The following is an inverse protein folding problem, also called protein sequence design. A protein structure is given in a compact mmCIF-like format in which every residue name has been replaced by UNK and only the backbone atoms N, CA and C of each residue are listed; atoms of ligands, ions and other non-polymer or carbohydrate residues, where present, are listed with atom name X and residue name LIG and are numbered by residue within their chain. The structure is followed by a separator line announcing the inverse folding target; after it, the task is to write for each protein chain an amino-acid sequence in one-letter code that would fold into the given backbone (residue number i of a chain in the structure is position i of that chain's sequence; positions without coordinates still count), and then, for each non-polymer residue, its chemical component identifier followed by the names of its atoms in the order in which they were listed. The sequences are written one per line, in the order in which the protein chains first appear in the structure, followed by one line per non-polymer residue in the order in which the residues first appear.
data_IF_051068180566
#
_entry.id   IF_051068180566
#
_cell.length_a   1.000
_cell.length_b   1.000
_cell.length_c   1.000
_cell.angle_alpha   90.00
_cell.angle_beta   90.00
_cell.angle_gamma   90.00
#
_symmetry.space_group_name_H-M   'P 1'
#
loop_
_entity.id
_entity.type
_entity.pdbx_description
1 polymer ?
#
# COMPACT_ATOMS: atom_id res chain seq x y z
N UNK A 1 5.19 -29.79 -22.63
CA UNK A 1 4.30 -29.21 -21.87
C UNK A 1 5.40 -28.97 -21.14
N UNK A 2 5.84 -27.72 -20.88
CA UNK A 2 6.80 -27.25 -19.72
C UNK A 2 5.85 -27.57 -18.71
N UNK A 3 6.12 -28.11 -17.28
CA UNK A 3 5.58 -28.76 -16.05
C UNK A 3 5.17 -27.04 -15.76
N UNK A 4 3.92 -26.42 -15.29
CA UNK A 4 3.55 -25.31 -15.00
C UNK A 4 4.16 -25.58 -13.25
N UNK A 5 5.29 -25.08 -12.56
CA UNK A 5 6.09 -25.00 -11.25
C UNK A 5 4.45 -23.97 -10.86
N UNK A 6 3.91 -24.87 -9.69
CA UNK A 6 3.15 -23.99 -8.97
C UNK A 6 3.79 -23.10 -8.42
N UNK A 7 3.22 -21.95 -7.62
CA UNK A 7 3.82 -20.95 -7.03
C UNK A 7 3.83 -21.93 -5.82
N UNK A 8 4.96 -21.69 -4.94
CA UNK A 8 5.52 -22.43 -3.59
C UNK A 8 5.24 -21.19 -2.79
N UNK A 9 3.82 -21.42 -2.22
CA UNK A 9 2.99 -21.07 -0.98
C UNK A 9 3.93 -21.05 0.02
N UNK A 10 4.34 -19.49 0.58
CA UNK A 10 4.38 -18.75 1.58
C UNK A 10 3.79 -19.31 3.05
N UNK A 11 3.81 -20.11 3.71
CA UNK A 11 2.75 -19.92 5.02
C UNK A 11 3.54 -19.03 5.55
N UNK A 12 2.47 -18.38 6.28
CA UNK A 12 2.30 -16.92 7.17
C UNK A 12 1.22 -17.45 8.34
N UNK A 13 1.67 -17.87 9.44
CA UNK A 13 1.00 -17.84 10.59
C UNK A 13 0.40 -17.24 11.38
N UNK A 14 -1.33 -16.79 11.18
CA UNK A 14 -2.34 -16.03 11.50
C UNK A 14 -2.73 -16.55 12.76
N UNK A 15 -3.07 -15.59 13.88
CA UNK A 15 -4.17 -15.09 15.20
C UNK A 15 -4.97 -14.66 14.63
N UNK A 16 -6.92 -15.01 15.03
CA UNK A 16 -7.12 -13.87 14.82
C UNK A 16 -7.36 -13.68 16.91
N UNK A 17 -7.24 -12.44 16.88
CA UNK A 17 -7.58 -11.92 18.36
C UNK A 17 -9.36 -11.17 18.28
N UNK A 18 -9.69 -11.03 17.36
CA UNK A 18 -11.61 -11.12 16.64
C UNK A 18 -11.90 -12.27 15.97
N UNK A 19 -12.70 -13.08 16.60
CA UNK A 19 -12.88 -14.71 16.13
C UNK A 19 -13.66 -13.94 14.75
N UNK A 20 -14.77 -13.42 14.84
CA UNK A 20 -15.54 -13.15 13.42
C UNK A 20 -14.85 -12.46 12.30
N UNK A 21 -13.69 -11.78 12.10
CA UNK A 21 -12.57 -11.89 11.41
C UNK A 21 -12.02 -12.39 10.40
N UNK A 22 -12.51 -12.51 9.09
CA UNK A 22 -12.00 -13.23 8.16
C UNK A 22 -10.19 -13.18 7.77
N UNK A 23 -9.46 -14.47 7.61
CA UNK A 23 -8.41 -14.41 7.34
C UNK A 23 -8.06 -13.67 6.66
N UNK A 24 -7.20 -13.06 5.93
CA UNK A 24 -6.65 -11.90 4.75
C UNK A 24 -6.31 -13.44 3.69
N UNK A 25 -7.59 -12.59 2.80
CA UNK A 25 -7.83 -12.92 1.70
C UNK A 25 -7.11 -12.39 -0.01
N UNK A 26 -6.92 -13.06 -0.86
CA UNK A 26 -7.00 -12.49 -2.01
C UNK A 26 -8.10 -12.82 -2.78
N UNK A 27 -8.83 -11.23 -3.57
CA UNK A 27 -10.06 -11.29 -4.27
C UNK A 27 -9.89 -12.25 -5.69
N UNK A 28 -8.84 -12.09 -6.23
CA UNK A 28 -8.26 -12.68 -7.87
C UNK A 28 -6.97 -13.58 -7.68
N UNK A 29 -7.26 -14.64 -8.46
CA UNK A 29 -5.74 -15.24 -8.40
C UNK A 29 -5.03 -14.60 -9.14
N UNK A 30 -3.52 -14.26 -8.90
CA UNK A 30 -2.26 -13.58 -8.90
C UNK A 30 -2.43 -12.13 -8.49
N UNK A 31 -3.38 -11.71 -7.49
CA UNK A 31 -3.28 -10.62 -6.72
C UNK A 31 -2.00 -10.39 -5.88
N UNK A 32 -1.57 -9.52 -5.74
CA UNK A 32 -0.63 -9.28 -4.46
C UNK A 32 -0.88 -8.97 -3.34
N UNK A 33 -2.18 -8.16 -2.98
CA UNK A 33 -2.70 -7.92 -2.02
C UNK A 33 -3.74 -8.86 -1.40
N UNK A 34 -3.87 -9.18 -0.19
CA UNK A 34 -4.33 -9.99 0.95
C UNK A 34 -5.36 -8.55 1.48
N UNK A 35 -6.45 -8.75 0.74
CA UNK A 35 -7.42 -7.89 2.07
C UNK A 35 -7.43 -7.91 3.00
N UNK A 36 -7.32 -6.59 4.14
CA UNK A 36 -7.59 -6.74 5.53
C UNK A 36 -8.97 -5.77 5.75
N UNK A 37 -9.34 -6.10 6.95
CA UNK A 37 -10.97 -5.57 7.20
C UNK A 37 -10.71 -5.26 8.44
N UNK A 38 -11.77 -3.97 8.50
CA UNK A 38 -11.75 -3.31 10.19
C UNK A 38 -12.90 -3.95 10.96
N UNK A 39 -12.22 -3.90 12.19
CA UNK A 39 -13.40 -4.50 13.58
C UNK A 39 -14.15 -3.57 13.64
N UNK A 40 -14.29 -2.71 13.83
CA UNK A 40 -14.85 -1.17 14.46
C UNK A 40 -15.51 -1.03 13.01
N UNK A 41 -16.97 0.16 13.21
CA UNK A 41 -17.29 1.22 12.64
C UNK A 41 -16.19 2.14 13.14
N UNK A 42 -16.32 3.04 11.78
CA UNK A 42 -15.05 4.31 12.08
C UNK A 42 -15.52 5.81 10.84
N UNK A 43 -16.19 6.95 11.42
CA UNK A 43 -15.99 7.72 11.26
C UNK A 43 -14.72 8.58 11.05
N UNK A 44 -14.60 8.90 9.76
CA UNK A 44 -13.24 9.98 8.85
C UNK A 44 -13.76 11.19 8.93
N UNK A 45 -13.61 12.69 9.65
CA UNK A 45 -13.76 13.81 9.22
C UNK A 45 -12.66 14.21 8.19
N UNK A 46 -12.63 15.32 7.15
CA UNK A 46 -11.80 16.04 6.09
C UNK A 46 -10.58 15.87 7.18
N UNK A 47 -9.31 15.33 7.01
CA UNK A 47 -8.18 15.45 7.32
C UNK A 47 -8.05 14.78 8.78
N UNK A 48 -8.79 14.09 9.13
CA UNK A 48 -9.02 13.11 10.58
C UNK A 48 -8.05 11.97 10.14
N UNK A 49 -7.08 11.60 10.92
CA UNK A 49 -6.62 10.10 11.00
C UNK A 49 -7.05 9.27 12.22
N UNK A 50 -7.22 7.91 12.11
CA UNK A 50 -7.71 6.81 13.09
C UNK A 50 -6.90 5.24 12.52
N UNK A 51 -6.49 5.19 13.90
CA UNK A 51 -5.68 3.93 14.01
C UNK A 51 -7.03 2.70 14.24
N UNK A 52 -7.22 2.02 13.04
CA UNK A 52 -7.77 1.05 13.06
C UNK A 52 -7.29 -0.41 13.03
N UNK A 53 -8.19 -0.97 14.00
CA UNK A 53 -7.80 -2.79 14.32
C UNK A 53 -8.17 -3.07 13.06
N UNK A 54 -7.22 -4.64 12.49
CA UNK A 54 -8.10 -5.91 12.22
C UNK A 54 -7.99 -6.75 12.25
N UNK A 55 -7.94 -6.75 14.15
CA UNK A 55 -8.58 -8.64 14.86
C UNK A 55 -7.40 -9.20 14.36
N UNK A 56 -6.71 -9.31 14.01
CA UNK A 56 -5.13 -10.00 13.01
C UNK A 56 -3.90 -9.92 13.48
N UNK A 57 -3.44 -10.71 14.26
CA UNK A 57 -1.84 -10.96 14.67
C UNK A 57 -1.03 -11.86 13.59
N UNK A 58 0.09 -11.39 13.47
CA UNK A 58 0.74 -12.88 12.40
C UNK A 58 2.22 -12.52 12.61
N UNK A 59 2.79 -13.94 12.32
CA UNK A 59 4.17 -14.20 12.36
C UNK A 59 4.75 -14.41 10.88
N UNK A 60 5.08 -13.45 10.30
CA UNK A 60 6.08 -13.75 8.91
C UNK A 60 7.22 -14.31 9.21
N UNK A 61 7.57 -15.24 7.97
CA UNK A 61 9.09 -16.19 8.06
C UNK A 61 10.12 -15.21 8.54
N UNK A 62 11.55 -15.46 8.84
CA UNK A 62 12.64 -14.55 8.28
C UNK A 62 12.44 -14.45 6.88
N UNK A 63 13.53 -12.82 6.54
CA UNK A 63 13.60 -12.82 5.23
C UNK A 63 12.21 -12.17 4.48
N UNK A 64 11.24 -11.79 5.23
CA UNK A 64 9.63 -11.62 4.46
C UNK A 64 9.84 -10.36 5.38
N UNK A 65 8.98 -9.44 4.63
CA UNK A 65 8.33 -8.10 5.26
C UNK A 65 6.71 -8.41 4.42
N UNK A 66 5.74 -7.75 6.03
CA UNK A 66 4.26 -7.35 5.11
C UNK A 66 4.30 -5.79 5.10
N UNK A 67 4.05 -5.76 4.14
CA UNK A 67 3.17 -4.45 3.72
C UNK A 67 2.30 -3.95 3.62
N UNK A 68 1.47 -3.08 4.46
CA UNK A 68 0.28 -2.62 4.28
C UNK A 68 0.45 -1.72 3.48
N UNK A 69 -0.98 -1.61 1.97
CA UNK A 69 -0.87 -0.61 1.39
C UNK A 69 -2.77 0.32 1.21
N UNK A 70 -2.80 0.76 0.69
CA UNK A 70 -3.99 1.55 0.66
C UNK A 70 -4.52 0.62 0.17
N UNK A 71 -5.94 1.30 -0.24
CA UNK A 71 -6.59 0.71 -1.35
C UNK A 71 -7.13 1.06 -2.52
N UNK A 72 -7.18 1.05 -3.48
CA UNK A 72 -7.21 2.12 -5.19
C UNK A 72 -8.30 3.08 -5.44
N UNK A 73 -9.46 1.28 -4.44
CA UNK A 73 -11.17 2.09 -4.55
C UNK A 73 -11.21 2.80 -3.54
N UNK A 74 -10.59 2.72 -2.36
CA UNK A 74 -11.33 4.04 -1.57
C UNK A 74 -10.57 5.29 -1.27
N UNK A 75 -9.49 5.11 -2.06
CA UNK A 75 -8.25 6.38 -2.37
C UNK A 75 -8.58 7.42 -3.46
N UNK A 76 -9.47 6.66 -4.78
CA UNK A 76 -9.88 7.26 -5.59
C UNK A 76 -11.47 7.69 -5.36
N UNK A 77 -12.22 7.19 -4.69
CA UNK A 77 -13.57 7.80 -4.41
C UNK A 77 -14.09 8.23 -3.63
N UNK A 78 -12.96 8.39 -2.32
CA UNK A 78 -13.53 8.94 -0.98
C UNK A 78 -12.08 9.17 -0.59
N UNK A 79 -10.78 9.63 -1.46
CA UNK A 79 -10.01 9.93 -0.76
C UNK A 79 -9.10 9.61 0.29
N UNK A 80 -9.43 8.46 0.89
CA UNK A 80 -8.64 7.30 2.09
C UNK A 80 -7.67 7.00 1.12
N UNK A 81 -6.41 6.72 2.61
CA UNK A 81 -5.26 6.35 2.59
C UNK A 81 -4.71 5.94 3.52
N UNK A 82 -3.37 5.88 3.64
CA UNK A 82 -2.69 5.24 5.05
C UNK A 82 -1.79 6.46 5.24
N UNK A 83 -1.50 6.80 6.13
CA UNK A 83 -0.54 7.73 6.84
C UNK A 83 0.59 7.20 6.36
N UNK A 84 1.39 6.23 7.25
CA UNK A 84 2.49 5.26 6.68
C UNK A 84 2.72 4.66 5.59
N UNK A 85 1.99 4.76 4.53
CA UNK A 85 2.11 3.84 3.53
C UNK A 85 3.26 3.56 3.09
N UNK A 86 4.13 2.46 2.98
CA UNK A 86 3.50 1.86 3.05
C UNK A 86 3.85 1.26 4.40
N UNK A 87 2.63 0.81 5.40
CA UNK A 87 2.97 0.43 7.11
C UNK A 87 3.85 -1.21 6.63
N UNK A 88 5.13 -1.17 7.69
CA UNK A 88 5.83 -2.13 7.55
C UNK A 88 5.22 -3.12 8.95
N UNK A 89 5.03 -4.13 8.53
CA UNK A 89 5.00 -5.25 9.36
C UNK A 89 6.32 -6.15 9.57
N UNK A 90 7.06 -6.28 10.42
CA UNK A 90 8.35 -7.12 10.81
C UNK A 90 8.04 -8.46 10.59
N UNK A 91 9.12 -9.32 10.32
CA UNK A 91 8.92 -10.76 10.58
C UNK A 91 9.05 -11.37 12.48
N UNK A 92 9.72 -10.29 12.98
CA UNK A 92 9.63 -10.19 14.95
C UNK A 92 8.64 -9.79 15.40
N UNK A 93 7.68 -8.92 14.40
CA UNK A 93 6.30 -8.40 14.84
C UNK A 93 5.19 -9.57 15.48
N UNK A 94 4.57 -9.21 16.80
CA UNK A 94 3.90 -10.16 17.29
C UNK A 94 2.04 -9.35 17.58
N UNK A 95 2.03 -8.42 17.99
CA UNK A 95 0.87 -7.46 18.37
C UNK A 95 -0.15 -7.68 17.04
N UNK A 96 -1.19 -6.75 17.39
CA UNK A 96 -2.30 -6.31 16.18
C UNK A 96 -1.66 -6.13 14.99
N UNK A 97 -2.56 -6.18 14.00
CA UNK A 97 -1.76 -5.13 12.57
C UNK A 97 -2.71 -4.54 12.84
N UNK A 98 -2.54 -2.99 12.88
CA UNK A 98 -3.42 -2.26 12.85
C UNK A 98 -3.42 -1.35 11.42
N UNK A 99 -4.34 -0.74 10.92
CA UNK A 99 -3.88 0.34 9.89
C UNK A 99 -4.42 1.86 10.30
N UNK A 100 -3.38 2.58 10.36
CA UNK A 100 -3.17 3.84 10.14
C UNK A 100 -4.26 4.89 9.29
N UNK A 101 -5.20 5.03 9.17
CA UNK A 101 -6.34 5.49 8.05
C UNK A 101 -6.38 7.09 8.08
N UNK A 102 -5.95 7.97 6.87
CA UNK A 102 -6.31 9.04 7.08
C UNK A 102 -7.38 9.36 5.68
N UNK A 103 -8.08 10.46 6.35
CA UNK A 103 -9.22 10.95 4.73
C UNK A 103 -8.43 12.86 4.42
N UNK A 104 -8.02 11.96 2.91
CA UNK A 104 -7.67 13.51 2.73
C UNK A 104 -8.62 14.12 1.57
N UNK A 105 -9.73 13.73 1.75
CA UNK A 105 -10.77 14.36 1.26
C UNK A 105 -10.98 15.74 1.98
N UNK A 106 -11.07 17.41 1.62
CA UNK A 106 -10.87 18.22 1.88
C UNK A 106 -12.50 18.49 2.46
N UNK A 107 -14.05 17.94 1.93
CA UNK A 107 -14.94 18.41 2.33
C UNK A 107 -15.76 17.24 3.04
N UNK A 108 -15.70 15.99 2.55
CA UNK A 108 -16.56 15.02 2.73
C UNK A 108 -16.04 13.94 3.92
N UNK A 109 -17.02 13.64 4.66
CA UNK A 109 -16.61 12.65 5.76
C UNK A 109 -17.12 11.11 5.21
N UNK A 110 -15.90 10.18 6.24
CA UNK A 110 -16.44 8.79 5.27
C UNK A 110 -16.45 8.39 6.50
N UNK A 111 -17.92 7.16 5.89
CA UNK A 111 -17.79 6.10 6.88
C UNK A 111 -17.40 4.74 6.48
N UNK A 112 -16.83 4.13 7.29
CA UNK A 112 -16.29 2.52 7.12
C UNK A 112 -16.82 1.91 7.67
N UNK A 113 -17.65 0.90 8.09
CA UNK A 113 -18.63 -0.32 8.63
C UNK A 113 -17.46 -1.52 8.93
N UNK A 114 -17.68 -1.72 10.21
CA UNK A 114 -16.99 -3.49 10.91
C UNK A 114 -17.40 -4.45 9.26
N UNK A 115 -15.80 -4.59 9.34
CA UNK A 115 -15.88 -5.34 8.33
C UNK A 115 -15.92 -5.06 7.09
N UNK A 116 -15.71 -3.68 6.42
CA UNK A 116 -15.04 -3.41 5.38
C UNK A 116 -13.60 -3.40 5.44
N UNK A 117 -13.57 -3.38 3.52
CA UNK A 117 -11.65 -3.72 3.36
C UNK A 117 -11.16 -2.42 3.60
N UNK A 118 -10.32 -2.50 4.21
CA UNK A 118 -9.89 -0.98 4.74
C UNK A 118 -8.10 -0.81 4.00
N UNK A 119 -7.49 -1.76 3.90
CA UNK A 119 -6.03 -1.73 3.53
C UNK A 119 -6.10 -3.47 2.52
N UNK A 120 -4.76 -3.59 2.39
CA UNK A 120 -4.29 -4.74 1.64
C UNK A 120 -2.89 -4.90 2.19
N UNK A 121 -2.91 -6.47 2.27
CA UNK A 121 -1.20 -6.76 2.86
C UNK A 121 -0.86 -7.32 1.81
N UNK A 122 0.43 -7.05 1.52
CA UNK A 122 1.44 -7.49 0.50
C UNK A 122 2.65 -8.17 1.11
N UNK A 123 2.85 -9.05 1.29
CA UNK A 123 3.98 -10.21 1.41
C UNK A 123 4.93 -10.76 0.23
N UNK A 124 6.38 -9.94 1.14
CA UNK A 124 7.63 -10.22 0.25
C UNK A 124 8.79 -10.44 0.91
N UNK A 125 9.99 -10.53 -0.01
CA UNK A 125 11.20 -10.90 0.51
C UNK A 125 11.93 -9.77 0.38
N UNK A 126 12.42 -9.80 1.80
CA UNK A 126 13.50 -8.26 2.04
C UNK A 126 14.59 -8.77 2.28
N UNK A 127 15.76 -7.84 1.93
CA UNK A 127 16.98 -8.04 1.93
C UNK A 127 17.48 -7.12 3.57
N UNK A 128 18.22 -8.13 4.31
CA UNK A 128 19.19 -7.31 5.29
C UNK A 128 19.97 -6.63 4.74
N UNK A 129 20.29 -5.47 4.37
CA UNK A 129 21.97 -4.62 4.12
C UNK A 129 22.68 -4.80 5.47
N UNK A 130 23.87 -5.07 5.41
CA UNK A 130 25.16 -4.79 5.93
C UNK A 130 25.17 -2.85 5.88
N UNK A 131 25.46 -2.26 6.29
CA UNK A 131 25.81 -1.03 6.07
C UNK A 131 27.11 -0.74 6.24
N UNK A 132 28.15 -0.41 5.13
CA UNK A 132 29.95 -0.24 5.62
C UNK A 132 30.16 1.03 5.50
N UNK A 133 31.01 1.55 5.76
CA UNK A 133 31.16 3.09 6.11
C UNK A 133 32.50 3.04 5.16
N UNK A 134 32.84 3.94 4.16
CA UNK A 134 33.75 4.52 3.44
C UNK A 134 34.10 5.44 3.04
N UNK A 135 34.83 6.36 2.52
CA UNK A 135 35.74 7.69 2.78
C UNK A 135 34.73 8.45 1.29
N UNK A 136 34.46 7.52 0.71
CA UNK A 136 34.27 7.85 -0.81
C UNK A 136 33.32 6.79 -1.36
N UNK A 137 32.27 7.05 -1.83
CA UNK A 137 31.55 6.17 -2.85
C UNK A 137 31.75 6.12 -4.29
N UNK A 138 31.93 4.61 -5.04
CA UNK A 138 32.09 4.37 -6.01
C UNK A 138 31.36 5.22 -7.27
N UNK A 139 32.50 6.01 -8.29
CA UNK A 139 31.56 6.74 -9.14
C UNK A 139 30.62 5.97 -10.21
N UNK A 140 29.54 6.96 -10.03
CA UNK A 140 28.03 6.57 -11.16
C UNK A 140 28.01 7.54 -12.71
N UNK A 141 27.60 7.06 -13.66
CA UNK A 141 27.22 7.50 -14.48
C UNK A 141 26.18 8.48 -14.25
N UNK A 142 24.99 8.43 -13.18
CA UNK A 142 24.15 9.58 -12.68
C UNK A 142 24.98 10.56 -11.12
N UNK A 143 26.18 10.30 -10.58
CA UNK A 143 26.65 10.77 -10.21
C UNK A 143 25.76 11.13 -9.01
N UNK A 144 25.91 13.30 -8.29
CA UNK A 144 24.75 13.64 -7.44
C UNK A 144 23.70 14.07 -7.69
N UNK A 145 23.24 13.62 -9.07
CA UNK A 145 22.45 14.49 -9.64
C UNK A 145 21.19 13.65 -9.46
N UNK A 146 20.07 14.50 -8.63
CA UNK A 146 18.96 14.08 -7.64
C UNK A 146 17.75 14.89 -8.62
N UNK A 147 16.61 14.66 -8.08
CA UNK A 147 15.47 15.88 -7.92
C UNK A 147 15.31 16.43 -9.18
N UNK A 148 15.01 15.73 -10.53
CA UNK A 148 14.80 16.66 -11.64
C UNK A 148 15.45 16.14 -12.74
N UNK A 149 16.82 16.09 -12.27
CA UNK A 149 18.19 15.56 -13.06
C UNK A 149 17.84 15.22 -14.42
N UNK A 150 16.70 14.33 -14.49
CA UNK A 150 16.52 13.30 -15.64
C UNK A 150 15.29 14.31 -16.74
N UNK A 151 14.98 15.65 -16.41
CA UNK A 151 14.11 16.45 -17.12
C UNK A 151 12.80 15.74 -16.76
N UNK A 152 11.61 16.51 -17.07
CA UNK A 152 10.45 16.09 -17.12
C UNK A 152 9.41 16.58 -16.83
N UNK A 153 9.14 17.73 -16.33
CA UNK A 153 8.59 18.91 -16.55
C UNK A 153 8.35 20.34 -16.90
N UNK A 154 7.73 20.15 -18.47
CA UNK A 154 7.85 21.52 -19.09
C UNK A 154 8.71 21.52 -20.18
N UNK A 155 9.52 20.24 -20.67
CA UNK A 155 10.65 20.23 -21.33
C UNK A 155 10.46 19.34 -22.50
N UNK A 156 9.54 18.67 -22.97
CA UNK A 156 8.70 17.75 -23.70
C UNK A 156 7.76 18.05 -24.52
N UNK A 157 7.13 19.28 -25.15
CA UNK A 157 6.92 19.36 -26.18
C UNK A 157 6.95 20.84 -27.23
N UNK A 158 8.51 20.11 -27.71
CA UNK A 158 8.68 21.31 -28.82
C UNK A 158 9.14 20.64 -29.62
N UNK A 159 8.39 19.26 -30.47
CA UNK A 159 8.88 18.88 -31.63
C UNK A 159 7.66 17.11 -31.30
N UNK A 160 6.85 17.80 -32.49
CA UNK A 160 5.37 16.79 -33.90
C UNK A 160 4.16 17.77 -33.35
N UNK A 161 3.84 17.90 -33.98
CA UNK A 161 2.57 17.77 -34.53
C UNK A 161 1.98 16.88 -34.87
N UNK A 162 1.47 16.02 -34.07
CA UNK A 162 0.42 15.06 -34.04
C UNK A 162 -0.51 14.46 -32.96
N UNK A 163 -1.98 15.10 -32.91
CA UNK A 163 -3.04 15.04 -32.03
C UNK A 163 -3.35 13.86 -31.67
N UNK A 164 -2.80 13.70 -30.27
CA UNK A 164 -3.22 12.70 -29.49
C UNK A 164 -3.46 13.52 -28.06
N UNK A 165 -4.19 14.27 -27.06
CA UNK A 165 -4.42 14.63 -26.17
C UNK A 165 -4.76 13.40 -24.94
N UNK A 166 -3.86 12.79 -24.73
CA UNK A 166 -4.57 12.35 -23.69
C UNK A 166 -4.93 12.92 -22.24
N UNK A 167 -6.83 12.19 -22.29
CA UNK A 167 -6.96 13.73 -21.32
C UNK A 167 -6.59 12.77 -19.90
N UNK A 168 -5.80 14.02 -18.85
CA UNK A 168 -6.14 13.72 -17.75
C UNK A 168 -7.49 13.60 -16.82
N UNK A 169 -7.71 12.22 -16.25
CA UNK A 169 -9.10 12.15 -15.60
C UNK A 169 -8.95 12.72 -14.59
N UNK A 170 -9.35 13.90 -14.34
CA UNK A 170 -10.11 14.72 -13.07
C UNK A 170 -11.10 13.69 -12.46
N UNK A 171 -10.63 13.05 -11.28
CA UNK A 171 -11.90 13.16 -10.62
C UNK A 171 -12.48 13.77 -10.51
N UNK A 172 -14.13 14.15 -10.87
CA UNK A 172 -15.29 14.74 -10.26
C UNK A 172 -15.60 14.60 -9.01
N UNK A 173 -15.35 15.29 -7.52
CA UNK A 173 -16.30 15.20 -6.63
C UNK A 173 -17.69 15.24 -6.92
N UNK A 174 -18.05 14.05 -6.66
CA UNK A 174 -19.69 13.77 -6.73
C UNK A 174 -20.46 14.63 -6.08
N UNK A 175 -21.42 15.91 -6.74
CA UNK A 175 -22.60 16.60 -6.41
C UNK A 175 -23.45 16.01 -6.00
N UNK A 176 -24.05 15.19 -4.86
CA UNK A 176 -25.50 14.66 -5.11
C UNK A 176 -26.20 14.66 -3.53
#
# INVERSE_FOLDING_TARGET
MPEQRRPSTLDVLVTRLDPEVPLPAYAHPGDAGADLVSTVDVDLAPGERVLVPTGLAMALPEGYVGLVHPRSGLAARHGVSIVNAPGTVDAGYRGEVKVLLVNLDARESVHLARGDRIAQLVVQRVEHAGFVEVERLPDSARGDGGYGSTGGFGAALATTAGDHRGEALHVPSQEG
#
